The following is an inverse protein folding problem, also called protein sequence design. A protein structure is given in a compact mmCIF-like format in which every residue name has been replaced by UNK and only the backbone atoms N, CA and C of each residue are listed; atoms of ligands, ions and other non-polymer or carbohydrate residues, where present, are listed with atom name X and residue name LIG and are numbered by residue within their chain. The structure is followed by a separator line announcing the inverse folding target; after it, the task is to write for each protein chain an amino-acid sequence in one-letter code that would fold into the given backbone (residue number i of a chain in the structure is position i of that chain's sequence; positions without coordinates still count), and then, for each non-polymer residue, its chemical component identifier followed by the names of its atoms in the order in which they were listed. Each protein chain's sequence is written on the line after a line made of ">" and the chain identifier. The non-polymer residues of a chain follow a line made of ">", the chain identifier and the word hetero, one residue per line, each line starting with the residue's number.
data_IF_291263784355
#
_entry.id   IF_291263784355
#
_cell.length_a   1.000
_cell.length_b   1.000
_cell.length_c   1.000
_cell.angle_alpha   90.00
_cell.angle_beta   90.00
_cell.angle_gamma   90.00
#
_symmetry.space_group_name_H-M   'P 1'
#
loop_
_entity.id
_entity.type
_entity.pdbx_description
1 polymer ?
#
# COMPACT_ATOMS: atom_id res chain seq x y z
N UNK A 1 -2.95 -6.43 17.41
CA UNK A 1 -2.05 -7.71 17.11
C UNK A 1 -2.21 -7.61 15.15
N UNK A 2 -1.63 -8.16 14.92
CA UNK A 2 -1.57 -8.19 13.23
C UNK A 2 -2.44 -9.42 12.86
N UNK A 3 -3.18 -8.55 11.63
CA UNK A 3 -4.46 -9.98 11.37
C UNK A 3 -4.24 -10.46 10.16
N UNK A 4 -4.17 -9.84 9.23
CA UNK A 4 -3.39 -10.21 7.77
C UNK A 4 -2.95 -9.27 7.05
N UNK A 5 -2.56 -10.40 5.65
CA UNK A 5 -1.91 -9.02 4.70
C UNK A 5 -2.36 -8.33 4.00
N UNK A 6 -1.89 -6.74 4.50
CA UNK A 6 -2.94 -6.54 3.59
C UNK A 6 -2.71 -6.20 2.26
N UNK A 7 -1.38 -5.51 1.29
CA UNK A 7 -0.85 -5.23 0.15
C UNK A 7 0.66 -6.09 0.30
N UNK A 8 1.47 -5.94 -0.44
CA UNK A 8 2.89 -5.71 -0.81
C UNK A 8 3.20 -4.91 -1.91
N UNK A 9 3.82 -3.74 -1.19
CA UNK A 9 4.32 -2.30 -2.08
C UNK A 9 5.49 -2.84 -2.66
N UNK A 10 5.50 -2.27 -4.56
CA UNK A 10 6.62 -2.71 -5.45
C UNK A 10 6.69 -1.11 -5.85
N UNK A 11 8.46 -0.95 -6.68
CA UNK A 11 8.39 0.10 -7.60
C UNK A 11 8.34 -0.53 -8.99
N UNK A 12 7.94 0.66 -9.48
CA UNK A 12 7.59 0.63 -11.16
C UNK A 12 8.39 1.54 -12.02
N UNK A 13 8.61 1.35 -12.82
CA UNK A 13 9.46 2.62 -13.66
C UNK A 13 8.32 3.27 -14.87
N UNK A 14 7.26 2.37 -15.03
CA UNK A 14 5.97 3.06 -15.50
C UNK A 14 5.31 2.47 -14.94
N UNK A 15 3.91 3.55 -14.33
CA UNK A 15 2.89 2.79 -13.41
C UNK A 15 1.79 2.19 -14.71
N UNK A 16 1.62 3.30 -15.96
CA UNK A 16 0.52 2.50 -16.91
C UNK A 16 1.39 1.42 -17.83
N UNK A 17 2.44 0.72 -17.88
CA UNK A 17 2.65 -0.24 -18.93
C UNK A 17 3.07 -1.46 -17.35
N UNK A 18 3.43 -1.08 -16.09
CA UNK A 18 2.98 -2.10 -15.40
C UNK A 18 1.75 -2.80 -14.87
N UNK A 19 0.66 -1.53 -15.01
CA UNK A 19 -0.66 -2.11 -15.06
C UNK A 19 -0.96 -3.15 -16.03
N UNK A 20 -0.60 -2.69 -17.16
CA UNK A 20 -1.31 -3.22 -18.63
C UNK A 20 -0.37 -4.59 -18.31
N UNK A 21 0.89 -4.68 -17.74
CA UNK A 21 1.46 -6.04 -17.54
C UNK A 21 0.99 -7.16 -16.94
N UNK A 22 0.68 -6.44 -15.56
CA UNK A 22 0.01 -7.26 -14.87
C UNK A 22 -1.41 -7.60 -15.36
N UNK A 23 -2.13 -6.77 -15.70
CA UNK A 23 -3.69 -6.91 -16.25
C UNK A 23 -3.62 -8.47 -17.25
N UNK A 24 -2.79 -8.46 -18.23
CA UNK A 24 -2.31 -9.44 -18.81
C UNK A 24 -2.00 -10.98 -18.48
N UNK A 25 -1.40 -10.63 -17.27
CA UNK A 25 -1.54 -11.99 -16.26
C UNK A 25 -2.86 -12.25 -15.26
N UNK A 26 -3.54 -11.37 -15.50
CA UNK A 26 -5.20 -11.64 -14.94
C UNK A 26 -5.12 -11.22 -13.90
N UNK A 27 -4.53 -9.81 -12.94
CA UNK A 27 -4.79 -8.85 -11.66
C UNK A 27 -5.85 -8.16 -12.59
N UNK A 28 -6.33 -7.69 -11.63
CA UNK A 28 -7.62 -6.42 -11.64
C UNK A 28 -7.01 -5.13 -11.15
N UNK A 29 -6.99 -4.25 -12.27
CA UNK A 29 -6.72 -3.14 -11.48
C UNK A 29 -7.85 -2.20 -10.60
N UNK A 30 -7.14 -1.97 -9.44
CA UNK A 30 -8.67 -1.64 -8.29
C UNK A 30 -8.62 -0.06 -8.53
N UNK A 31 -7.76 0.61 -8.15
CA UNK A 31 -7.43 2.05 -8.27
C UNK A 31 -6.31 2.63 -9.02
N UNK A 32 -6.05 3.67 -9.30
CA UNK A 32 -4.82 4.35 -10.00
C UNK A 32 -5.03 5.65 -9.64
N UNK A 33 -3.99 5.82 -8.77
CA UNK A 33 -3.84 7.71 -8.30
C UNK A 33 -2.60 8.66 -8.51
N UNK A 34 -2.70 9.89 -8.17
CA UNK A 34 -1.55 10.16 -7.78
C UNK A 34 -1.36 10.66 -6.37
N UNK A 35 -0.29 10.05 -5.20
CA UNK A 35 -0.10 10.31 -4.14
C UNK A 35 0.60 11.42 -3.49
N UNK A 36 1.01 11.97 -2.89
CA UNK A 36 2.18 12.78 -2.39
C UNK A 36 2.99 12.24 -1.30
N UNK A 37 4.79 11.84 -1.56
CA UNK A 37 5.58 11.54 -0.56
C UNK A 37 6.79 12.75 -0.36
N UNK A 38 6.12 13.42 0.61
CA UNK A 38 6.61 14.41 0.76
C UNK A 38 6.25 15.85 0.05
N UNK A 39 7.57 16.39 -0.77
CA UNK A 39 6.53 17.11 -1.42
C UNK A 39 6.60 16.83 -3.23
N UNK A 40 6.75 15.45 -3.03
CA UNK A 40 6.90 15.19 -4.76
C UNK A 40 5.56 14.46 -4.75
N UNK A 41 5.24 14.75 -6.06
CA UNK A 41 3.80 13.35 -6.84
C UNK A 41 4.31 12.09 -6.86
N UNK A 42 3.83 11.28 -6.57
CA UNK A 42 4.11 9.62 -6.56
C UNK A 42 2.87 8.84 -7.46
N UNK A 43 2.65 8.84 -8.80
CA UNK A 43 1.77 7.67 -9.10
C UNK A 43 1.44 6.54 -8.35
N UNK A 44 0.28 6.39 -8.04
CA UNK A 44 0.55 4.67 -7.55
C UNK A 44 -0.78 3.82 -8.00
N UNK A 45 -0.86 2.75 -8.09
CA UNK A 45 -2.10 1.55 -8.36
C UNK A 45 -2.31 0.56 -7.05
N UNK A 46 -3.56 0.03 -7.60
CA UNK A 46 -3.82 -1.24 -6.74
C UNK A 46 -4.01 -2.07 -7.54
N UNK A 47 -3.30 -3.14 -7.97
CA UNK A 47 -3.80 -4.09 -8.67
C UNK A 47 -4.22 -5.61 -7.86
N UNK A 48 -4.97 -6.50 -8.25
CA UNK A 48 -5.34 -7.42 -7.61
C UNK A 48 -5.41 -9.20 -8.15
N UNK A 49 -5.06 -9.53 -7.65
CA UNK A 49 -5.35 -11.17 -8.16
C UNK A 49 -5.97 -11.86 -6.67
N UNK A 50 -6.93 -12.71 -7.43
CA UNK A 50 -7.42 -13.91 -6.88
C UNK A 50 -8.62 -12.70 -5.68
N UNK A 51 -9.05 -13.78 -4.74
CA UNK A 51 -9.76 -12.94 -3.30
C UNK A 51 -8.67 -12.19 -2.40
N UNK A 52 -7.20 -12.27 -2.51
CA UNK A 52 -6.69 -11.91 -1.09
C UNK A 52 -5.31 -11.28 -1.41
N UNK A 53 -5.04 -10.85 -2.83
CA UNK A 53 -3.37 -10.63 -3.34
C UNK A 53 -3.64 -9.42 -3.78
N UNK A 54 -3.00 -8.34 -2.86
CA UNK A 54 -2.86 -7.07 -3.70
C UNK A 54 -1.95 -6.63 -3.79
N UNK A 55 -1.07 -5.90 -4.88
CA UNK A 55 -0.06 -5.00 -4.88
C UNK A 55 -0.33 -3.54 -4.87
N UNK A 56 0.49 -3.32 -4.26
CA UNK A 56 0.58 -1.45 -4.61
C UNK A 56 2.02 -1.26 -5.34
N UNK A 57 1.57 -0.51 -6.39
CA UNK A 57 2.53 -0.37 -7.47
C UNK A 57 3.06 1.60 -7.16
N UNK A 58 3.75 1.63 -7.32
CA UNK A 58 4.58 2.81 -6.54
C UNK A 58 5.72 3.15 -8.11
N UNK A 59 5.47 4.53 -8.75
CA UNK A 59 6.11 5.20 -10.13
C UNK A 59 7.34 5.74 -9.25
N UNK A 60 8.75 5.14 -9.68
CA UNK A 60 9.71 5.89 -9.13
C UNK A 60 10.26 6.76 -10.10
N UNK A 61 10.59 8.52 -9.15
CA UNK A 61 11.56 9.25 -10.30
C UNK A 61 12.46 9.04 -10.81
N UNK A 62 13.13 8.26 -9.96
CA UNK A 62 14.49 7.56 -10.63
C UNK A 62 14.65 6.73 -11.21
N UNK A 63 14.03 6.30 -12.63
CA UNK A 63 14.16 4.87 -13.25
C UNK A 63 15.21 3.99 -13.44
N UNK A 64 16.39 4.63 -13.00
CA UNK A 64 18.03 4.05 -13.12
C UNK A 64 18.45 3.00 -12.37
N UNK A 65 17.20 3.09 -10.80
CA UNK A 65 17.75 2.67 -9.93
C UNK A 65 17.09 1.26 -9.96
N UNK A 66 15.85 0.63 -10.04
CA UNK A 66 15.05 -0.34 -10.64
C UNK A 66 16.00 -1.64 -11.55
N UNK A 67 16.70 -2.03 -10.50
CA UNK A 67 17.46 -3.49 -11.54
C UNK A 67 17.34 -4.93 -10.67
N UNK A 68 16.13 -5.45 -10.78
CA UNK A 68 16.08 -6.59 -10.17
C UNK A 68 15.06 -6.19 -9.03
N UNK A 69 14.82 -7.47 -8.65
CA UNK A 69 13.93 -7.61 -7.32
C UNK A 69 14.34 -6.83 -5.95
N UNK A 70 15.84 -6.97 -5.52
CA UNK A 70 15.94 -5.68 -4.31
C UNK A 70 16.37 -4.69 -4.48
N UNK A 71 15.70 -4.27 -5.84
CA UNK A 71 15.36 -2.67 -6.02
C UNK A 71 13.72 -2.25 -6.14
N UNK A 72 12.98 -3.50 -6.10
CA UNK A 72 11.86 -3.44 -6.61
C UNK A 72 10.46 -3.54 -5.41
N UNK A 73 10.86 -4.15 -4.20
CA UNK A 73 10.59 -4.07 -2.84
C UNK A 73 10.35 -3.09 -2.37
N UNK A 74 9.52 -2.48 -1.92
CA UNK A 74 8.82 -1.33 -1.15
C UNK A 74 8.54 -1.57 0.42
N UNK A 75 7.74 -2.49 0.72
CA UNK A 75 7.17 -2.94 1.75
C UNK A 75 6.46 -3.91 1.61
N UNK A 76 6.13 -4.32 2.59
CA UNK A 76 5.25 -5.36 2.94
C UNK A 76 3.52 -4.97 3.86
N UNK A 77 3.08 -5.01 3.39
CA UNK A 77 1.94 -3.97 4.57
C UNK A 77 0.45 -5.24 5.54
N UNK A 78 0.39 -5.10 6.83
CA UNK A 78 -0.24 -5.85 7.73
C UNK A 78 -1.76 -4.80 8.01
N UNK A 79 -2.77 -5.71 8.50
CA UNK A 79 -3.53 -5.06 8.81
C UNK A 79 -3.27 -5.56 10.28
N UNK A 80 -4.27 -3.79 11.13
CA UNK A 80 -4.22 -3.89 12.20
C UNK A 80 -5.84 -3.34 12.79
N UNK A 81 -6.10 -4.16 14.08
CA UNK A 81 -7.31 -3.73 14.24
C UNK A 81 -7.55 -2.49 14.92
N UNK A 82 -6.60 -2.09 15.89
CA UNK A 82 -5.93 -0.62 16.16
C UNK A 82 -4.48 -0.52 16.16
N UNK A 83 -4.21 0.88 15.58
CA UNK A 83 -2.72 1.14 15.73
C UNK A 83 -2.22 1.84 16.82
N UNK A 84 -3.04 2.36 17.93
CA UNK A 84 -2.62 2.91 19.24
C UNK A 84 -2.30 1.32 20.06
N UNK A 85 -3.06 0.34 19.99
CA UNK A 85 -2.91 -0.99 20.52
C UNK A 85 -1.05 -1.46 20.34
N UNK A 86 -1.30 -1.65 18.71
CA UNK A 86 0.28 -1.79 18.10
C UNK A 86 1.23 -1.18 17.95
N UNK A 87 1.41 0.02 18.09
CA UNK A 87 2.23 1.03 18.31
C UNK A 87 2.77 1.05 20.12
N UNK A 88 1.66 0.70 21.08
CA UNK A 88 2.32 0.32 21.81
C UNK A 88 3.19 -0.67 22.25
N UNK A 89 2.57 -2.01 21.72
CA UNK A 89 3.04 -2.94 21.10
C UNK A 89 4.91 -3.08 20.57
N UNK A 90 4.76 -2.09 19.71
CA UNK A 90 6.03 -2.19 19.52
C UNK A 90 7.04 -1.65 20.04
N UNK A 91 6.66 -0.46 21.38
CA UNK A 91 7.37 0.77 22.21
C UNK A 91 7.53 -1.02 23.33
N UNK A 92 7.03 -1.53 23.65
CA UNK A 92 7.10 -2.60 25.11
C UNK A 92 8.27 -3.80 24.68
N UNK A 93 8.13 -4.11 22.97
CA UNK A 93 9.35 -4.37 21.95
C UNK A 93 10.36 -3.88 21.75
N UNK A 94 10.40 -2.50 22.14
CA UNK A 94 11.81 -1.79 21.52
C UNK A 94 12.36 -1.49 20.30
N UNK A 95 11.02 -1.72 19.78
CA UNK A 95 11.06 -1.73 18.45
C UNK A 95 10.80 -0.30 17.73
N UNK A 96 11.83 0.27 17.18
CA UNK A 96 11.69 1.75 16.80
C UNK A 96 10.49 1.54 15.68
N UNK A 97 9.70 2.90 15.46
CA UNK A 97 8.89 3.04 14.48
C UNK A 97 9.46 4.37 13.52
N UNK A 98 9.36 4.02 12.01
CA UNK A 98 10.37 4.55 11.32
C UNK A 98 9.85 6.16 10.88
N UNK A 99 7.98 5.58 10.65
CA UNK A 99 7.17 7.15 10.62
C UNK A 99 5.93 6.88 10.92
N UNK A 100 5.00 7.79 11.21
CA UNK A 100 3.58 7.60 11.31
C UNK A 100 3.79 7.22 12.99
N UNK A 101 2.19 6.90 13.66
CA UNK A 101 1.08 6.72 12.96
C UNK A 101 0.71 7.91 12.36
N UNK A 102 0.09 8.24 10.92
CA UNK A 102 -0.79 8.79 10.67
C UNK A 102 -1.71 8.40 9.74
N UNK A 103 -2.79 9.88 9.99
CA UNK A 103 -3.92 9.63 9.06
C UNK A 103 -3.67 9.85 7.50
N UNK A 104 -3.94 9.20 6.72
CA UNK A 104 -4.08 9.53 5.28
C UNK A 104 -5.53 8.97 4.50
N UNK A 105 -5.46 10.07 3.25
CA UNK A 105 -6.66 9.70 2.56
C UNK A 105 -6.02 9.85 0.85
N UNK A 106 -6.78 8.64 0.33
CA UNK A 106 -6.47 8.65 -0.68
C UNK A 106 -7.37 8.68 -1.97
N UNK A 107 -7.71 9.87 -2.68
CA UNK A 107 -8.42 9.57 -3.33
C UNK A 107 -8.77 9.24 -4.88
N UNK A 108 -9.26 8.55 -5.14
CA UNK A 108 -9.29 7.74 -6.64
C UNK A 108 -9.52 8.51 -7.69
N UNK A 109 -8.59 8.70 -8.97
CA UNK A 109 -8.68 9.22 -9.79
C UNK A 109 -9.12 8.50 -11.12
N UNK A 110 -9.44 7.69 -10.68
CA UNK A 110 -10.26 6.75 -11.86
C UNK A 110 -11.28 6.25 -11.04
N UNK A 111 -13.10 6.02 -11.57
CA UNK A 111 -13.86 5.59 -10.55
C UNK A 111 -13.91 3.31 -11.54
N UNK A 112 -14.36 2.96 -10.83
CA UNK A 112 -14.02 1.81 -10.63
C UNK A 112 -15.19 1.27 -10.93
N UNK A 113 -15.81 0.73 -12.00
CA UNK A 113 -17.07 -0.09 -12.53
C UNK A 113 -17.15 -0.80 -11.16
N UNK A 114 -17.91 -1.41 -10.75
CA UNK A 114 -18.60 -2.03 -9.93
C UNK A 114 -17.40 -3.31 -8.97
N UNK A 115 -16.39 -2.96 -8.58
CA UNK A 115 -15.89 -3.25 -7.85
C UNK A 115 -16.49 -3.53 -6.15
N UNK A 116 -17.08 -4.84 -5.94
CA UNK A 116 -17.37 -4.86 -4.57
C UNK A 116 -16.53 -4.57 -3.53
N UNK A 117 -15.24 -4.42 -3.47
CA UNK A 117 -14.37 -4.27 -2.82
C UNK A 117 -14.44 -2.34 -2.09
N UNK A 118 -14.41 -1.59 -3.65
CA UNK A 118 -14.24 -0.13 -3.15
C UNK A 118 -15.86 0.41 -3.46
N UNK A 119 -17.02 -0.77 -3.22
CA UNK A 119 -18.22 0.12 -3.12
C UNK A 119 -18.38 0.59 -1.73
N UNK A 120 -17.74 0.10 -0.68
CA UNK A 120 -18.33 0.43 0.72
C UNK A 120 -16.84 1.80 1.03
N UNK A 121 -15.84 1.91 -0.23
CA UNK A 121 -15.58 3.41 0.20
C UNK A 121 -16.00 4.07 -0.48
N UNK A 122 -16.95 4.06 -1.46
CA UNK A 122 -17.59 5.02 -2.03
C UNK A 122 -17.04 5.71 -2.78
N UNK A 123 -17.89 7.60 -3.15
CA UNK A 123 -16.82 8.08 -3.92
C UNK A 123 -15.30 8.79 -3.28
N UNK A 124 -15.31 8.60 -1.75
CA UNK A 124 -14.59 9.33 -0.99
C UNK A 124 -13.33 8.81 -0.85
N UNK A 125 -12.84 7.66 -1.92
CA UNK A 125 -11.37 7.09 -1.33
C UNK A 125 -11.33 6.22 0.17
N UNK A 126 -9.97 5.97 -0.31
CA UNK A 126 -9.42 4.96 0.93
C UNK A 126 -8.92 6.22 2.55
N UNK A 127 -9.41 6.06 3.66
CA UNK A 127 -9.20 6.71 4.45
C UNK A 127 -8.22 5.89 5.93
N UNK A 128 -7.36 6.19 5.60
CA UNK A 128 -6.24 5.02 6.17
C UNK A 128 -5.56 5.42 7.64
N UNK A 129 -5.20 4.82 8.54
CA UNK A 129 -4.40 5.09 9.77
C UNK A 129 -2.90 4.34 9.55
N UNK A 130 -1.78 4.93 9.37
CA UNK A 130 -0.42 3.96 8.39
C UNK A 130 0.71 4.25 9.44
N UNK A 131 1.40 3.24 9.58
CA UNK A 131 2.67 3.69 10.20
C UNK A 131 3.74 2.29 9.67
N UNK A 132 4.87 3.06 9.63
CA UNK A 132 6.11 2.06 9.49
C UNK A 132 7.22 1.62 10.87
N UNK A 133 7.46 0.59 10.34
CA UNK A 133 8.91 -0.37 10.95
C UNK A 133 9.52 -0.62 10.25
N UNK A 134 11.10 -0.79 11.11
CA UNK A 134 11.62 -2.48 10.57
C UNK A 134 11.45 -3.40 11.14
N UNK A 135 11.90 -4.68 10.30
CA UNK A 135 12.21 -5.85 10.97
C UNK A 135 13.60 -5.74 11.03
N UNK A 136 13.85 -7.04 11.81
CA UNK A 136 15.05 -7.47 12.42
C UNK A 136 16.41 -7.42 11.12
N UNK A 137 15.88 -7.94 9.64
CA UNK A 137 17.19 -7.71 8.86
C UNK A 137 16.83 -6.35 8.14
N UNK A 138 16.04 -5.30 8.36
CA UNK A 138 15.67 -4.31 7.75
C UNK A 138 14.58 -4.47 6.77
N UNK A 139 13.59 -4.94 6.96
CA UNK A 139 12.39 -4.95 6.14
C UNK A 139 11.80 -3.90 6.36
N UNK A 140 11.01 -2.93 5.60
CA UNK A 140 10.41 -2.12 5.85
C UNK A 140 8.54 -3.01 5.51
N UNK A 141 8.34 -2.59 6.90
CA UNK A 141 6.66 -3.16 6.92
C UNK A 141 5.98 -1.86 7.17
N UNK A 142 4.67 -1.78 6.78
CA UNK A 142 3.86 -1.22 6.72
C UNK A 142 2.70 -2.20 7.67
N UNK A 143 1.98 -0.91 8.87
CA UNK A 143 0.70 -1.57 8.96
C UNK A 143 -0.61 -0.41 9.15
N UNK A 144 -1.19 -1.31 9.02
CA UNK A 144 -2.58 -0.16 8.36
C UNK A 144 -3.94 -0.26 9.12
N UNK A 145 -4.43 1.00 9.88
CA UNK A 145 -5.17 0.34 10.22
C UNK A 145 -6.67 1.11 9.26
N UNK A 146 -7.35 0.40 8.84
CA UNK A 146 -8.20 0.90 7.72
C UNK A 146 -9.87 0.59 8.70
N UNK A 147 -10.55 1.44 8.65
CA UNK A 147 -12.27 1.71 9.70
C UNK A 147 -13.03 0.94 8.85
N UNK A 148 -12.87 0.67 7.52
CA UNK A 148 -14.16 -0.07 6.87
C UNK A 148 -13.67 -1.43 7.00
N UNK A 149 -12.74 -1.91 6.88
CA UNK A 149 -12.42 -3.83 6.93
C UNK A 149 -12.60 -3.89 5.38
N UNK A 150 -12.56 -3.60 4.54
CA UNK A 150 -13.53 -4.10 3.12
C UNK A 150 -12.42 -4.59 2.52
N UNK A 151 -10.81 -4.42 2.80
CA UNK A 151 -9.63 -5.05 2.35
C UNK A 151 -9.04 -6.38 3.46
#
# INVERSE_FOLDING_TARGET
>A
MLKNLHHGGIYCNNIDETILWYENLGFELLFKTQAMEGDKPLYMAWIKAGDNIILELLEQEDKETLKGAASTQNHISFRVDSMEAFEQKLNELSIPIEAGPFATSIEFDRQLDDSTIFSAYGDKGLNLIIMFFRGINGERFEVVQDNIGAL
#
